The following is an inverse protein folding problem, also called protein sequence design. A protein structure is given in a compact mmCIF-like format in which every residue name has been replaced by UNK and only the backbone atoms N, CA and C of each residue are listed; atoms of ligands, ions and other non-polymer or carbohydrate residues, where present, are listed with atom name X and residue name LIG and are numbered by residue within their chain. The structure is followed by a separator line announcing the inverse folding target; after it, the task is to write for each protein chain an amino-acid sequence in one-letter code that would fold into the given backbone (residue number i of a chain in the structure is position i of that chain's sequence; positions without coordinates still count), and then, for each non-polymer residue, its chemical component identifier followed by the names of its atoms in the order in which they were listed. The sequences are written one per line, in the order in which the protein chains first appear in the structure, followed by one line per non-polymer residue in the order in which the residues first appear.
data_IF_685729192635
#
_entry.id   IF_685729192635
#
_cell.length_a   1.000
_cell.length_b   1.000
_cell.length_c   1.000
_cell.angle_alpha   90.00
_cell.angle_beta   90.00
_cell.angle_gamma   90.00
#
_symmetry.space_group_name_H-M   'P 1'
#
loop_
_entity.id
_entity.type
_entity.pdbx_description
1 polymer ?
#
# COMPACT_ATOMS: atom_id res chain seq x y z
N UNK A 1 2.88 -9.16 -11.31
CA UNK A 1 3.62 -10.20 -11.48
C UNK A 1 2.51 -11.62 -12.50
N UNK A 2 1.18 -11.77 -12.00
CA UNK A 2 0.65 -11.92 -12.74
C UNK A 2 -0.86 -11.29 -12.76
N UNK A 3 -1.32 -11.34 -14.30
CA UNK A 3 -2.10 -10.22 -14.73
C UNK A 3 -3.57 -10.70 -14.65
N UNK A 4 -3.61 -12.10 -14.30
CA UNK A 4 -5.04 -12.72 -14.47
C UNK A 4 -5.66 -13.35 -13.23
N UNK A 5 -6.21 -13.69 -12.70
CA UNK A 5 -6.79 -14.49 -11.78
C UNK A 5 -6.67 -15.98 -11.95
N UNK A 6 -6.86 -16.53 -12.95
CA UNK A 6 -6.15 -18.11 -12.96
C UNK A 6 -4.96 -18.23 -13.17
N UNK A 7 -4.24 -17.34 -13.48
CA UNK A 7 -2.50 -17.02 -12.85
C UNK A 7 -1.98 -17.10 -11.31
N UNK A 8 -2.85 -16.56 -11.37
CA UNK A 8 -2.93 -16.04 -9.41
C UNK A 8 -3.24 -17.31 -8.78
N UNK A 9 -4.08 -17.80 -9.39
CA UNK A 9 -4.71 -19.10 -8.49
C UNK A 9 -3.70 -20.16 -8.84
N UNK A 10 -3.42 -20.25 -9.88
CA UNK A 10 -2.35 -21.62 -10.23
C UNK A 10 -0.94 -21.27 -9.46
N UNK A 11 -0.74 -20.08 -9.07
CA UNK A 11 0.66 -19.63 -8.28
C UNK A 11 0.36 -19.94 -6.64
N UNK A 12 -1.15 -19.48 -6.34
CA UNK A 12 -1.32 -19.93 -4.70
C UNK A 12 -1.18 -21.25 -4.57
N UNK A 13 -1.80 -22.30 -5.52
CA UNK A 13 -2.15 -23.59 -5.30
C UNK A 13 -0.26 -23.94 -5.56
N UNK A 14 0.39 -23.44 -6.58
CA UNK A 14 2.11 -24.48 -6.66
C UNK A 14 2.54 -23.90 -5.09
N UNK A 15 2.46 -22.63 -4.41
CA UNK A 15 2.67 -21.88 -3.35
C UNK A 15 2.32 -23.17 -2.15
N UNK A 16 1.35 -23.23 -2.17
CA UNK A 16 0.36 -23.79 -0.89
C UNK A 16 1.00 -25.39 -0.84
N UNK A 17 1.08 -26.56 -2.11
CA UNK A 17 1.77 -27.14 -2.54
C UNK A 17 3.30 -27.52 -1.89
N UNK A 18 4.14 -26.65 -2.02
CA UNK A 18 5.45 -26.28 -1.63
C UNK A 18 5.59 -26.53 -0.61
N UNK A 19 4.35 -25.49 0.19
CA UNK A 19 4.30 -25.65 1.98
C UNK A 19 4.15 -27.02 2.28
N UNK A 20 2.97 -27.46 1.85
CA UNK A 20 2.93 -28.91 2.26
C UNK A 20 3.57 -29.75 2.36
N UNK A 21 4.81 -29.76 1.08
CA UNK A 21 5.92 -30.67 1.14
C UNK A 21 6.82 -29.69 2.13
N UNK A 22 7.00 -29.31 2.31
CA UNK A 22 7.88 -28.43 3.83
C UNK A 22 7.16 -28.55 5.27
N UNK A 23 6.07 -29.10 5.28
CA UNK A 23 5.02 -29.45 6.32
C UNK A 23 4.55 -27.66 7.09
N UNK A 24 4.86 -26.93 6.37
CA UNK A 24 4.56 -25.65 6.61
C UNK A 24 3.10 -25.36 6.41
N UNK A 25 2.18 -25.15 7.10
CA UNK A 25 0.68 -24.22 6.69
C UNK A 25 1.01 -23.06 6.29
N UNK A 26 -0.05 -23.25 5.07
CA UNK A 26 -0.25 -22.10 3.64
C UNK A 26 -1.10 -21.57 3.53
N UNK A 27 -2.18 -20.23 4.21
CA UNK A 27 -2.91 -20.31 3.59
C UNK A 27 -2.80 -19.53 2.55
N UNK A 28 -3.99 -18.95 1.37
CA UNK A 28 -3.64 -18.06 0.60
C UNK A 28 -4.80 -17.31 -0.26
N UNK A 29 -4.92 -15.46 0.16
CA UNK A 29 -5.53 -14.57 -0.09
C UNK A 29 -5.50 -14.16 -1.40
N UNK A 30 -5.92 -13.76 -2.00
CA UNK A 30 -5.80 -13.12 -3.27
C UNK A 30 -6.85 -11.75 -3.04
N UNK A 31 -5.79 -10.87 -3.42
CA UNK A 31 -6.34 -9.47 -3.22
C UNK A 31 -5.33 -8.84 -4.66
N UNK A 32 -6.66 -7.58 -4.60
CA UNK A 32 -6.48 -6.98 -5.82
C UNK A 32 -5.62 -6.18 -5.64
N UNK A 33 -4.50 -5.51 -7.09
CA UNK A 33 -3.92 -4.94 -7.23
C UNK A 33 -3.89 -3.73 -8.51
N UNK A 34 -5.56 -3.66 -8.22
CA UNK A 34 -5.99 -2.36 -9.70
C UNK A 34 -5.30 -1.14 -9.13
N UNK A 35 -5.51 -0.65 -8.00
CA UNK A 35 -4.83 0.59 -7.49
C UNK A 35 -3.70 0.54 -6.05
N UNK A 36 -3.36 1.23 -6.29
CA UNK A 36 -2.13 1.61 -4.87
C UNK A 36 -3.04 1.18 -3.72
N UNK A 37 -2.56 0.03 -2.39
CA UNK A 37 -3.16 -0.31 -1.52
C UNK A 37 -2.75 0.92 -0.63
N UNK A 38 -3.35 1.43 0.33
CA UNK A 38 -3.18 2.22 1.16
C UNK A 38 -3.33 3.73 0.63
N UNK A 39 -2.98 5.04 0.88
CA UNK A 39 -2.99 6.45 0.42
C UNK A 39 -1.76 6.57 0.17
N UNK A 40 -0.68 5.82 0.11
CA UNK A 40 1.24 6.29 0.06
C UNK A 40 1.63 5.35 -0.89
N UNK A 41 2.59 5.54 -1.43
CA UNK A 41 3.77 4.97 -1.77
C UNK A 41 5.04 5.53 -2.19
N UNK A 42 6.12 4.73 -1.35
CA UNK A 42 7.50 5.52 -1.64
C UNK A 42 8.04 4.77 -0.75
N UNK A 43 8.94 5.50 -0.09
CA UNK A 43 9.54 4.67 1.21
C UNK A 43 8.88 5.47 2.31
N UNK A 44 9.58 6.50 2.87
CA UNK A 44 9.73 7.62 3.92
C UNK A 44 7.75 7.41 4.06
N UNK A 45 7.19 8.05 3.08
CA UNK A 45 5.62 7.91 3.56
C UNK A 45 5.07 6.77 3.70
N UNK A 46 5.18 5.34 3.43
CA UNK A 46 4.61 4.20 3.73
C UNK A 46 5.18 3.69 5.16
N UNK A 47 6.11 4.21 6.03
CA UNK A 47 6.15 3.81 6.98
C UNK A 47 5.14 5.20 7.82
N UNK A 48 5.19 6.14 7.75
CA UNK A 48 4.08 7.14 8.38
C UNK A 48 2.99 6.52 8.54
N UNK A 49 2.12 6.17 7.07
CA UNK A 49 0.89 5.44 6.74
C UNK A 49 0.87 3.83 7.84
N UNK A 50 1.85 3.24 7.62
CA UNK A 50 2.02 2.07 8.45
C UNK A 50 1.97 2.07 10.39
N UNK A 51 2.79 3.56 10.91
CA UNK A 51 2.51 4.12 11.95
C UNK A 51 0.68 4.95 12.05
N UNK A 52 0.33 5.29 11.09
CA UNK A 52 -1.04 5.74 11.38
C UNK A 52 -1.87 4.24 11.43
N UNK A 53 -1.67 3.32 10.25
CA UNK A 53 -2.56 2.23 10.63
C UNK A 53 -1.95 1.29 11.83
N UNK A 54 -0.86 1.62 12.68
CA UNK A 54 -1.11 0.99 13.85
C UNK A 54 -1.62 1.78 14.86
N UNK A 55 -1.82 3.28 15.09
CA UNK A 55 -2.66 3.58 15.47
C UNK A 55 -4.37 3.65 15.30
N UNK A 56 -4.76 3.04 14.55
CA UNK A 56 -5.99 3.01 14.05
C UNK A 56 -6.82 3.92 13.39
N UNK A 57 -5.39 4.70 12.74
CA UNK A 57 -5.87 5.78 11.33
C UNK A 57 -5.71 5.51 10.26
N UNK A 58 -5.19 3.96 9.86
CA UNK A 58 -4.99 3.88 8.41
C UNK A 58 -5.98 3.98 7.32
N UNK A 59 -5.62 3.91 5.95
CA UNK A 59 -6.75 3.61 5.01
C UNK A 59 -7.55 2.11 5.00
N UNK A 60 -8.52 2.43 4.77
CA UNK A 60 -9.55 1.20 5.22
C UNK A 60 -9.18 -0.04 4.47
N UNK A 61 -8.27 0.17 3.10
CA UNK A 61 -7.97 -0.88 2.38
C UNK A 61 -7.20 -1.79 3.03
N UNK A 62 -6.02 -1.22 2.96
CA UNK A 62 -5.23 -1.48 4.10
C UNK A 62 -5.13 -2.35 5.77
N UNK A 63 -6.33 -1.50 6.18
CA UNK A 63 -6.46 -2.28 7.32
C UNK A 63 -7.46 -3.95 7.41
N UNK A 64 -8.20 -3.62 6.02
CA UNK A 64 -9.10 -5.03 5.97
C UNK A 64 -8.05 -5.58 5.34
N UNK A 65 -6.89 -5.91 4.49
CA UNK A 65 -6.29 -6.76 4.36
C UNK A 65 -4.83 -7.05 5.03
N UNK A 66 -4.76 -6.26 5.95
CA UNK A 66 -3.94 -6.43 7.56
C UNK A 66 -4.93 -7.50 7.98
N UNK A 67 -5.81 -6.95 8.48
CA UNK A 67 -6.91 -8.49 9.24
C UNK A 67 -6.97 -9.94 8.59
N UNK A 68 -7.27 -9.58 7.43
CA UNK A 68 -7.37 -10.82 6.71
C UNK A 68 -6.12 -11.73 6.90
N UNK A 69 -4.88 -10.81 6.33
CA UNK A 69 -3.47 -11.56 6.30
C UNK A 69 -3.59 -11.78 7.86
N UNK A 70 -3.45 -11.48 9.20
CA UNK A 70 -3.36 -11.62 10.53
C UNK A 70 -4.16 -12.58 10.72
N UNK A 71 -5.84 -12.48 10.36
CA UNK A 71 -6.56 -13.39 11.05
C UNK A 71 -5.99 -14.73 10.53
N UNK A 72 -5.77 -15.24 9.80
CA UNK A 72 -5.09 -16.69 9.15
C UNK A 72 -4.13 -16.98 9.90
N UNK A 73 -3.13 -15.86 9.88
CA UNK A 73 -1.84 -16.70 10.79
C UNK A 73 -1.99 -16.94 12.12
N UNK A 74 -3.24 -15.82 13.22
CA UNK A 74 -4.04 -16.27 13.99
C UNK A 74 -4.43 -17.77 14.43
N UNK A 75 -5.27 -17.93 13.81
CA UNK A 75 -5.65 -19.16 13.55
C UNK A 75 -4.88 -20.46 13.14
N UNK A 76 -3.90 -20.28 12.25
CA UNK A 76 -2.79 -21.04 12.24
C UNK A 76 -1.88 -21.72 13.26
N UNK A 77 -1.48 -20.45 14.24
CA UNK A 77 -1.05 -20.36 15.13
C UNK A 77 -1.72 -20.88 16.41
N UNK A 78 -3.24 -21.33 16.34
CA UNK A 78 -3.73 -21.95 17.56
C UNK A 78 -4.60 -20.92 18.57
N UNK A 79 -4.38 -19.62 18.35
CA UNK A 79 -4.83 -18.46 19.48
C UNK A 79 -6.08 -18.68 18.98
N UNK A 80 -6.67 -18.90 17.99
CA UNK A 80 -8.15 -18.96 17.81
C UNK A 80 -8.41 -20.05 16.83
N UNK A 81 -10.10 -20.42 16.68
CA UNK A 81 -10.43 -21.28 15.82
C UNK A 81 -11.56 -20.21 14.74
N UNK A 82 -11.73 -18.63 14.84
CA UNK A 82 -12.75 -18.26 14.33
C UNK A 82 -11.93 -17.36 13.41
N UNK A 83 -12.17 -16.87 12.39
CA UNK A 83 -11.39 -15.30 11.46
C UNK A 83 -11.98 -14.44 11.79
N UNK A 84 -13.52 -14.23 12.34
CA UNK A 84 -13.87 -13.16 13.18
C UNK A 84 -13.33 -12.85 14.36
N UNK A 85 -13.00 -14.17 15.37
CA UNK A 85 -13.00 -13.82 16.54
C UNK A 85 -11.07 -13.14 16.81
N UNK A 86 -10.36 -13.77 14.99
CA UNK A 86 -8.95 -13.22 15.32
C UNK A 86 -9.32 -11.59 14.65
N UNK A 87 -10.15 -11.35 13.80
CA UNK A 87 -10.33 -9.74 13.63
C UNK A 87 -10.24 -9.00 14.47
N UNK A 88 -11.12 -9.53 15.73
CA UNK A 88 -11.58 -8.73 16.85
C UNK A 88 -10.62 -8.79 17.85
N UNK A 89 -9.49 -9.49 18.05
CA UNK A 89 -8.25 -9.57 18.39
C UNK A 89 -7.26 -8.69 17.93
N UNK A 90 -7.32 -8.76 16.64
CA UNK A 90 -6.60 -7.60 15.86
C UNK A 90 -7.01 -6.16 15.94
N UNK A 91 -8.17 -5.63 15.79
CA UNK A 91 -8.99 -4.29 16.15
C UNK A 91 -8.69 -4.01 17.65
N UNK A 92 -9.12 -4.94 18.66
CA UNK A 92 -8.52 -4.60 20.06
C UNK A 92 -7.15 -3.82 20.51
N UNK A 93 -6.03 -4.46 19.63
CA UNK A 93 -4.24 -5.04 19.83
C UNK A 93 -4.48 -3.25 19.14
N UNK A 94 -4.45 -3.28 18.30
CA UNK A 94 -4.91 -1.73 17.44
C UNK A 94 -5.30 -0.57 18.22
N UNK A 95 -6.87 -0.71 18.70
CA UNK A 95 -7.16 -0.07 19.39
C UNK A 95 -6.73 0.40 20.78
N UNK A 96 -6.06 -0.64 21.80
CA UNK A 96 -5.66 -0.42 22.98
C UNK A 96 -3.86 -0.09 22.38
N UNK A 97 -3.58 0.49 21.53
CA UNK A 97 -2.33 0.61 21.29
C UNK A 97 -1.12 -0.19 21.20
N UNK A 98 -1.51 -1.29 21.50
CA UNK A 98 -0.73 -2.58 21.88
C UNK A 98 0.10 -2.87 20.20
N UNK A 99 -0.80 -2.81 19.82
CA UNK A 99 0.15 -2.94 18.32
C UNK A 99 1.35 -1.88 18.01
N UNK A 100 0.86 -0.76 17.90
CA UNK A 100 2.33 0.07 17.98
C UNK A 100 2.92 0.06 19.34
N UNK A 101 2.61 -0.36 20.45
CA UNK A 101 3.58 -0.63 21.15
C UNK A 101 4.63 -1.35 21.19
N UNK A 102 4.36 -2.85 20.44
CA UNK A 102 4.89 -3.95 19.89
C UNK A 102 5.98 -3.38 18.73
N UNK A 103 5.84 -2.98 17.65
CA UNK A 103 6.24 -2.14 16.64
C UNK A 103 7.11 -1.42 17.30
N UNK A 104 7.07 -0.23 18.20
CA UNK A 104 8.04 0.32 18.46
C UNK A 104 9.24 -0.45 19.01
N UNK A 105 8.74 -1.46 20.31
CA UNK A 105 9.97 -2.62 20.70
C UNK A 105 10.46 -3.62 19.11
N UNK A 106 10.13 -3.83 18.43
CA UNK A 106 10.73 -4.44 17.13
C UNK A 106 11.48 -3.53 16.50
N UNK A 107 11.26 -2.12 16.29
CA UNK A 107 12.14 -1.11 15.88
C UNK A 107 13.56 -0.86 16.90
N UNK A 108 13.14 -0.53 18.30
CA UNK A 108 14.47 -0.79 19.41
C UNK A 108 15.36 -1.69 19.74
N UNK A 109 14.77 -3.17 19.09
CA UNK A 109 15.34 -4.40 19.03
C UNK A 109 16.62 -4.30 18.39
N UNK A 110 15.95 -3.05 17.00
CA UNK A 110 17.10 -3.15 15.64
C UNK A 110 17.88 -1.73 15.66
N UNK A 111 17.74 -1.19 17.12
CA UNK A 111 18.64 0.35 17.25
C UNK A 111 17.81 1.26 16.42
N UNK A 112 17.08 1.14 15.87
CA UNK A 112 15.95 2.07 15.74
C UNK A 112 15.53 2.97 16.38
N UNK A 113 15.14 4.50 16.47
CA UNK A 113 14.71 5.47 16.93
C UNK A 113 13.16 5.90 16.52
N UNK A 114 12.20 5.24 16.72
CA UNK A 114 10.73 5.74 16.85
C UNK A 114 10.03 7.24 17.22
N UNK A 115 11.17 8.14 18.06
CA UNK A 115 10.53 9.09 18.39
C UNK A 115 11.40 10.16 16.79
N UNK A 116 12.41 9.74 16.26
CA UNK A 116 13.22 10.41 15.28
C UNK A 116 12.20 10.31 14.03
N UNK A 117 11.75 9.57 14.24
CA UNK A 117 10.96 9.01 12.52
C UNK A 117 10.63 9.98 11.78
N UNK A 118 9.52 10.74 12.22
CA UNK A 118 8.90 11.66 11.99
C UNK A 118 9.71 13.07 11.42
N UNK A 119 10.49 13.39 11.97
CA UNK A 119 11.62 14.30 11.83
C UNK A 119 12.97 14.67 11.00
N UNK A 120 12.58 13.01 10.53
CA UNK A 120 14.25 13.21 9.74
C UNK A 120 13.85 13.10 8.30
N UNK A 121 13.01 12.77 7.56
CA UNK A 121 12.58 12.38 6.17
C UNK A 121 11.37 13.20 5.66
N UNK A 122 11.47 14.71 5.95
CA UNK A 122 10.71 16.11 5.21
C UNK A 122 10.95 15.90 3.68
N UNK A 123 10.23 15.78 2.43
CA UNK A 123 10.37 15.78 0.97
C UNK A 123 10.84 17.32 1.04
N UNK A 124 12.11 17.93 0.35
CA UNK A 124 11.92 19.07 0.19
C UNK A 124 11.25 19.74 -1.58
N UNK A 125 10.92 19.13 -2.17
CA UNK A 125 10.32 19.74 -3.41
C UNK A 125 8.64 18.66 -3.84
N UNK A 126 7.41 19.36 -3.68
CA UNK A 126 6.41 18.67 -4.08
C UNK A 126 5.87 19.29 -5.26
N UNK A 127 4.58 18.32 -5.66
CA UNK A 127 3.90 19.22 -7.18
C UNK A 127 2.66 18.18 -6.85
N UNK A 128 1.60 19.10 -7.00
CA UNK A 128 0.04 18.29 -6.99
C UNK A 128 0.20 18.24 -7.98
N UNK A 129 -0.77 16.77 -8.44
CA UNK A 129 -1.15 16.79 -9.87
C UNK A 129 -3.25 16.84 -9.57
N UNK A 130 -3.36 17.52 -10.34
CA UNK A 130 -4.89 17.74 -10.40
C UNK A 130 -5.72 16.85 -11.49
N UNK A 131 -7.18 16.48 -11.29
CA UNK A 131 -7.94 15.97 -12.55
C UNK A 131 -7.89 17.26 -13.31
N UNK A 132 -7.76 16.87 -15.00
CA UNK A 132 -8.80 17.12 -15.70
C UNK A 132 -9.64 17.71 -16.32
N UNK A 133 -10.40 16.90 -15.80
CA UNK A 133 -11.82 16.50 -16.14
C UNK A 133 -12.42 16.08 -14.91
N UNK A 134 -14.05 16.45 -14.63
CA UNK A 134 -14.64 15.85 -13.64
C UNK A 134 -15.42 14.15 -14.40
N UNK A 135 -15.65 13.80 -13.17
CA UNK A 135 -16.23 12.29 -13.17
C UNK A 135 -15.61 11.26 -12.21
N UNK A 136 -15.90 10.21 -12.59
CA UNK A 136 -15.63 9.03 -11.49
C UNK A 136 -14.01 7.84 -11.84
N UNK A 137 -13.28 7.92 -10.70
CA UNK A 137 -12.01 7.25 -11.16
C UNK A 137 -12.61 5.78 -11.49
N UNK A 138 -11.81 5.41 -12.91
CA UNK A 138 -12.50 4.04 -13.51
C UNK A 138 -11.44 3.36 -13.53
N UNK A 139 -10.03 3.50 -13.43
CA UNK A 139 -8.98 2.54 -13.32
C UNK A 139 -7.88 3.62 -12.94
N UNK A 140 -7.05 2.85 -12.47
CA UNK A 140 -5.49 3.13 -11.96
C UNK A 140 -4.25 2.10 -12.91
N UNK A 141 -3.66 2.19 -13.05
CA UNK A 141 -2.20 1.70 -13.74
C UNK A 141 -1.39 1.54 -12.64
N UNK A 142 -1.43 0.43 -11.85
CA UNK A 142 -0.20 0.40 -10.89
C UNK A 142 0.99 -0.33 -11.17
N UNK A 143 1.08 -0.50 -12.28
CA UNK A 143 2.61 -0.58 -13.17
C UNK A 143 3.31 0.26 -13.42
N UNK A 144 2.56 1.16 -13.80
CA UNK A 144 3.31 2.54 -14.92
C UNK A 144 3.27 3.56 -13.73
N UNK A 145 2.41 3.69 -11.83
CA UNK A 145 2.47 4.03 -10.80
C UNK A 145 4.15 3.43 -10.24
N UNK A 146 4.03 2.49 -10.47
CA UNK A 146 4.96 1.58 -9.90
C UNK A 146 6.31 2.16 -10.30
N UNK A 147 6.67 2.23 -12.14
CA UNK A 147 7.79 3.00 -12.66
C UNK A 147 7.93 4.20 -12.20
N UNK A 148 6.72 5.33 -12.12
CA UNK A 148 7.30 6.43 -11.60
C UNK A 148 7.80 6.93 -10.43
N UNK A 149 7.55 6.04 -9.40
CA UNK A 149 8.04 5.43 -8.11
C UNK A 149 9.67 5.29 -8.02
N UNK A 150 9.79 4.26 -9.54
CA UNK A 150 11.37 4.23 -9.58
C UNK A 150 11.97 5.38 -9.96
N UNK A 151 11.46 5.93 -10.75
CA UNK A 151 12.11 7.22 -11.52
C UNK A 151 12.17 8.56 -10.50
N UNK A 152 11.30 8.71 -9.54
CA UNK A 152 11.45 9.36 -8.36
C UNK A 152 12.56 9.12 -7.39
N UNK A 153 12.75 8.07 -7.65
CA UNK A 153 13.92 7.31 -6.60
C UNK A 153 13.75 6.54 -5.82
N UNK A 154 12.82 5.90 -5.78
CA UNK A 154 11.74 5.03 -4.24
C UNK A 154 12.44 3.41 -4.59
N UNK A 155 13.12 3.76 -6.11
CA UNK A 155 13.44 2.07 -6.42
C UNK A 155 14.63 2.29 -7.21
N UNK A 156 14.87 1.41 -7.53
CA UNK A 156 16.26 1.11 -8.27
C UNK A 156 16.11 0.78 -10.05
N UNK A 157 16.65 1.26 -10.66
CA UNK A 157 16.08 0.77 -12.14
C UNK A 157 17.99 -0.44 -12.42
N UNK A 158 18.92 0.04 -12.14
CA UNK A 158 20.06 -0.56 -11.39
C UNK A 158 20.64 -1.05 -10.18
N UNK A 159 21.38 -2.28 -9.96
CA UNK A 159 21.81 -2.53 -8.66
C UNK A 159 22.18 -1.62 -7.79
N UNK A 160 22.70 -0.41 -8.37
CA UNK A 160 23.91 0.76 -7.48
C UNK A 160 23.16 1.88 -7.38
N UNK A 161 21.80 2.14 -8.15
CA UNK A 161 21.26 3.02 -7.89
C UNK A 161 20.79 3.40 -6.45
N UNK A 162 21.34 5.07 -6.09
CA UNK A 162 20.98 5.91 -5.16
C UNK A 162 19.64 5.89 -5.19
N UNK A 163 18.78 5.42 -3.79
CA UNK A 163 17.50 5.61 -3.11
C UNK A 163 17.24 7.16 -2.83
N UNK A 164 16.24 7.54 -2.60
CA UNK A 164 16.15 9.07 -2.03
C UNK A 164 14.76 8.31 -0.99
N UNK A 165 14.68 8.11 0.36
CA UNK A 165 13.84 7.54 1.29
C UNK A 165 12.82 8.94 1.47
N UNK A 166 12.94 10.22 0.82
CA UNK A 166 12.02 11.14 1.27
C UNK A 166 11.16 11.56 0.16
N UNK A 167 10.96 10.49 -0.96
CA UNK A 167 10.52 10.66 -2.10
C UNK A 167 9.59 9.72 -2.10
N UNK A 168 8.30 10.27 -2.92
CA UNK A 168 6.67 9.14 -2.73
C UNK A 168 6.14 10.23 -3.30
N UNK A 169 4.52 9.37 -3.62
CA UNK A 169 3.44 10.08 -3.87
C UNK A 169 2.04 9.43 -2.29
N UNK A 170 1.39 10.69 -2.49
CA UNK A 170 0.29 10.50 -1.83
C UNK A 170 -0.71 10.11 -2.99
N UNK A 171 -1.78 9.50 -2.32
CA UNK A 171 -2.81 9.40 -2.91
C UNK A 171 -4.49 9.93 -2.64
N UNK A 172 -4.86 11.03 -3.60
CA UNK A 172 -6.01 11.00 -2.84
C UNK A 172 -7.42 10.96 -3.44
N UNK A 173 -7.27 9.78 -4.40
CA UNK A 173 -8.57 9.04 -4.54
C UNK A 173 -8.48 7.43 -5.01
N UNK A 174 -9.12 6.74 -5.04
CA UNK A 174 -9.54 5.73 -5.28
C UNK A 174 -10.19 5.13 -6.14
N UNK A 175 -10.49 3.87 -6.99
CA UNK A 175 -11.27 3.66 -7.93
C UNK A 175 -12.62 3.39 -7.29
N UNK A 176 -13.34 4.04 -8.37
CA UNK A 176 -15.06 4.60 -7.64
C UNK A 176 -15.20 6.02 -7.12
N UNK A 177 -14.11 6.85 -7.09
CA UNK A 177 -14.42 8.09 -6.39
C UNK A 177 -14.92 9.22 -7.09
N UNK A 178 -15.69 10.06 -6.66
CA UNK A 178 -16.33 10.89 -7.23
C UNK A 178 -15.21 12.33 -7.44
N UNK A 179 -14.86 12.96 -8.47
CA UNK A 179 -13.60 14.41 -8.31
C UNK A 179 -14.49 15.04 -9.63
N UNK A 180 -14.18 16.46 -9.21
CA UNK A 180 -14.27 17.52 -10.37
C UNK A 180 -13.36 17.95 -11.20
N UNK A 181 -12.89 18.81 -12.42
CA UNK A 181 -12.00 19.23 -12.68
C UNK A 181 -11.47 20.08 -11.23
N UNK A 182 -10.11 19.88 -11.33
CA UNK A 182 -8.86 21.02 -10.53
C UNK A 182 -8.97 20.37 -9.13
N UNK A 183 -9.88 18.76 -9.06
CA UNK A 183 -9.54 18.47 -7.37
C UNK A 183 -8.07 17.82 -7.88
N UNK A 184 -7.31 17.50 -6.55
CA UNK A 184 -5.70 16.84 -6.21
C UNK A 184 -6.04 15.18 -6.36
N UNK A 185 -5.13 14.48 -7.41
CA UNK A 185 -5.38 13.58 -7.64
C UNK A 185 -4.28 12.88 -6.79
N UNK A 186 -2.84 13.09 -6.89
CA UNK A 186 -1.82 12.80 -6.34
C UNK A 186 -0.81 14.35 -5.98
N UNK A 187 -0.35 13.42 -4.73
CA UNK A 187 1.24 14.97 -4.18
C UNK A 187 1.84 13.90 -4.75
N UNK A 188 3.27 14.38 -5.52
CA UNK A 188 4.23 13.93 -5.85
C UNK A 188 5.60 14.44 -4.94
N UNK A 189 6.47 13.96 -4.18
CA UNK A 189 7.49 14.58 -3.55
C UNK A 189 8.74 14.00 -3.54
N UNK A 190 9.74 14.94 -3.49
CA UNK A 190 11.07 14.47 -3.69
C UNK A 190 12.41 15.24 -2.95
N UNK A 191 13.57 15.39 -2.90
CA UNK A 191 14.57 16.17 -2.16
C UNK A 191 15.12 16.81 -3.48
N UNK A 192 15.09 16.05 -4.93
CA UNK A 192 15.66 16.66 -5.75
C UNK A 192 14.42 17.44 -7.11
N UNK A 193 14.58 18.22 -7.37
CA UNK A 193 13.52 18.96 -8.00
C UNK A 193 13.72 18.69 -9.71
N UNK A 194 14.56 18.74 -10.23
CA UNK A 194 14.76 17.80 -11.62
C UNK A 194 13.95 16.70 -11.79
N UNK A 195 14.13 15.48 -10.74
CA UNK A 195 13.53 14.51 -10.79
C UNK A 195 12.37 14.25 -10.92
N UNK A 196 11.78 15.25 -9.73
CA UNK A 196 10.62 14.98 -9.29
C UNK A 196 9.64 16.04 -10.83
N UNK A 197 10.26 16.59 -11.19
CA UNK A 197 9.35 17.60 -12.61
C UNK A 197 9.35 16.78 -13.97
N UNK A 198 10.23 15.75 -13.63
CA UNK A 198 10.82 14.52 -14.89
C UNK A 198 9.47 13.23 -15.04
N UNK A 199 9.75 13.29 -13.72
CA UNK A 199 8.88 11.66 -12.81
C UNK A 199 7.16 11.88 -13.05
N UNK A 200 6.86 13.11 -12.52
CA UNK A 200 5.18 13.72 -12.57
C UNK A 200 4.55 13.71 -14.02
N UNK A 201 5.68 14.14 -14.86
CA UNK A 201 4.98 14.06 -16.22
C UNK A 201 3.99 13.37 -16.86
N UNK A 202 3.90 12.26 -16.41
CA UNK A 202 2.89 10.74 -16.71
C UNK A 202 2.02 10.50 -15.89
N UNK A 203 2.08 10.81 -14.62
CA UNK A 203 1.69 10.24 -13.83
C UNK A 203 -0.44 10.30 -13.92
N UNK A 204 -1.17 11.45 -14.24
CA UNK A 204 -2.11 11.80 -14.76
C UNK A 204 -3.01 10.50 -15.95
N UNK A 205 -1.65 10.24 -16.72
CA UNK A 205 -1.89 9.56 -17.47
C UNK A 205 -2.37 8.09 -16.92
N UNK A 206 -1.45 7.63 -16.01
CA UNK A 206 -1.94 6.65 -15.20
C UNK A 206 -3.71 6.03 -14.37
N UNK A 207 -4.38 7.23 -14.58
CA UNK A 207 -5.83 7.10 -14.11
C UNK A 207 -6.38 7.48 -15.19
N UNK A 208 -7.86 6.48 -15.25
CA UNK A 208 -8.55 6.38 -16.34
C UNK A 208 -9.87 7.47 -15.50
N UNK A 209 -10.49 8.88 -15.78
CA UNK A 209 -11.48 9.11 -15.38
C UNK A 209 -12.65 9.17 -16.43
N UNK A 210 -14.11 8.11 -15.86
CA UNK A 210 -14.97 8.00 -16.07
C UNK A 210 -16.34 8.74 -16.32
N UNK A 211 -17.28 8.29 -16.82
CA UNK A 211 -18.76 8.99 -16.61
C UNK A 211 -19.32 8.06 -15.59
N UNK A 212 -19.34 6.95 -15.38
CA UNK A 212 -20.39 5.54 -14.59
C UNK A 212 -19.14 5.50 -13.66
N UNK A 213 -19.32 5.14 -12.24
CA UNK A 213 -19.20 4.47 -10.75
C UNK A 213 -18.75 3.48 -11.23
N UNK A 214 -17.14 2.73 -10.97
CA UNK A 214 -16.36 1.52 -10.89
C UNK A 214 -16.65 1.40 -9.38
N UNK A 215 -17.33 0.17 -8.98
CA UNK A 215 -16.94 -0.68 -7.48
C UNK A 215 -16.10 -1.50 -7.90
N UNK A 216 -14.75 -1.19 -6.81
CA UNK A 216 -13.15 -1.42 -6.40
C UNK A 216 -13.80 -2.87 -5.83
N UNK A 217 -13.12 -4.11 -5.90
CA UNK A 217 -13.09 -5.25 -4.81
C UNK A 217 -11.72 -5.82 -4.57
N UNK A 218 -11.56 -5.59 -3.44
CA UNK A 218 -10.26 -5.57 -2.80
C UNK A 218 -10.00 -7.13 -2.65
N UNK A 219 -10.84 -7.84 -2.21
CA UNK A 219 -10.48 -9.36 -2.21
C UNK A 219 -10.79 -9.78 -3.04
N UNK A 220 -10.65 -11.05 -3.63
CA UNK A 220 -11.18 -11.77 -5.06
C UNK A 220 -11.25 -12.94 -4.72
N UNK A 221 -13.08 -13.09 -4.40
CA UNK A 221 -13.17 -14.88 -4.27
C UNK A 221 -13.10 -16.01 -5.26
N UNK A 222 -11.66 -17.01 -4.86
CA UNK A 222 -11.89 -17.57 -5.88
C UNK A 222 -12.07 -19.36 -5.39
#
# INVERSE_FOLDING_TARGET
FMNTIDKAVKLGDALQKIGESFNVKTDIVYSSMNQPLGNTAGMWCEIEESISTLKGEGPKDLMDLTYQLGSKLLVQAGITKSETAAIAIQENLIQSGKAYQKFEEFVHAQNGITSKLLSVNTPKYEILINADKSGYITAMDTLKIGWALVDLGCGRRKKNDKLDSTAGIDFFVKIGDSIKSGDPIFRCFNSNKRRLDRASKNLLKTINIGSEKINHQLFINS
#
